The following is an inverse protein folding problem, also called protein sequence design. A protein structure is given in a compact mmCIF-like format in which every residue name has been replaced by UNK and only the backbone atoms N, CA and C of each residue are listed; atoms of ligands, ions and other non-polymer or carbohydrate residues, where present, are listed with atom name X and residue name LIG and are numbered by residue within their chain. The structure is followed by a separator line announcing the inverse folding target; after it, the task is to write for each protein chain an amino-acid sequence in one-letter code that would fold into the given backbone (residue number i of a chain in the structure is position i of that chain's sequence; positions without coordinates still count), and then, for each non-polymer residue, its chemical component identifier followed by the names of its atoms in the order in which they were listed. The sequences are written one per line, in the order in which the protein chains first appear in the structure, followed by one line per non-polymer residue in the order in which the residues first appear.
data_IF_052468403842
#
_entry.id   IF_052468403842
#
_cell.length_a   1.000
_cell.length_b   1.000
_cell.length_c   1.000
_cell.angle_alpha   90.00
_cell.angle_beta   90.00
_cell.angle_gamma   90.00
#
_symmetry.space_group_name_H-M   'P 1'
#
loop_
_entity.id
_entity.type
_entity.pdbx_description
1 polymer ?
#
# COMPACT_ATOMS: atom_id res chain seq x y z
N UNK A 1 43.56 -28.19 2.81
CA UNK A 1 43.92 -26.85 2.19
C UNK A 1 42.65 -26.04 1.64
N UNK A 2 43.50 -26.90 0.34
CA UNK A 2 42.77 -26.62 -1.22
C UNK A 2 41.07 -26.62 -0.94
N UNK A 3 40.69 -27.52 -0.28
CA UNK A 3 38.61 -27.36 -0.26
C UNK A 3 38.39 -26.56 0.71
N UNK A 4 38.83 -26.28 2.01
CA UNK A 4 38.92 -24.86 2.60
C UNK A 4 38.52 -23.52 1.81
N UNK A 5 39.62 -23.15 0.87
CA UNK A 5 39.91 -22.07 0.35
C UNK A 5 38.48 -21.92 -0.74
N UNK A 6 38.12 -23.12 -1.44
CA UNK A 6 37.19 -23.04 -2.34
C UNK A 6 35.87 -23.18 -1.90
N UNK A 7 35.55 -23.58 -0.31
CA UNK A 7 34.32 -23.52 -0.21
C UNK A 7 34.13 -21.90 0.68
N UNK A 8 35.00 -21.17 0.83
CA UNK A 8 35.19 -19.94 1.41
C UNK A 8 34.46 -19.15 0.35
N UNK A 9 35.86 -19.35 -0.74
CA UNK A 9 35.43 -18.74 -1.64
C UNK A 9 33.64 -18.84 -2.60
N UNK A 10 33.26 -19.87 -2.56
CA UNK A 10 32.14 -20.54 -3.03
C UNK A 10 31.05 -19.85 -2.28
N UNK A 11 30.97 -19.79 -0.88
CA UNK A 11 30.03 -19.14 -0.19
C UNK A 11 30.43 -17.66 -0.32
N UNK A 12 31.48 -16.76 -0.19
CA UNK A 12 31.62 -15.45 -0.48
C UNK A 12 31.20 -15.46 -1.88
N UNK A 13 31.36 -15.77 -2.89
CA UNK A 13 30.28 -15.62 -4.24
C UNK A 13 28.59 -15.68 -3.97
N UNK A 14 28.28 -16.53 -3.14
CA UNK A 14 26.67 -16.74 -3.40
C UNK A 14 26.07 -15.44 -2.40
N UNK A 15 26.92 -15.57 -1.09
CA UNK A 15 26.79 -14.47 -0.07
C UNK A 15 26.30 -12.93 -1.14
N UNK A 16 27.38 -12.19 -1.74
CA UNK A 16 27.34 -11.46 -2.82
C UNK A 16 26.41 -11.33 -3.45
N UNK A 17 26.26 -11.91 -3.79
CA UNK A 17 25.00 -12.22 -5.23
C UNK A 17 23.68 -12.31 -4.34
N UNK A 18 23.32 -13.15 -3.42
CA UNK A 18 22.09 -13.31 -2.56
C UNK A 18 21.89 -11.63 -1.68
N UNK A 19 22.88 -11.12 -1.26
CA UNK A 19 22.44 -9.87 -0.43
C UNK A 19 21.41 -8.57 -0.70
N UNK A 20 21.99 -8.36 -2.29
CA UNK A 20 21.16 -7.59 -2.75
C UNK A 20 20.01 -8.06 -3.70
N UNK A 21 20.14 -9.31 -4.08
CA UNK A 21 18.68 -9.75 -4.88
C UNK A 21 17.97 -9.76 -3.39
N UNK A 22 17.90 -9.92 -2.33
CA UNK A 22 17.27 -10.39 -1.32
C UNK A 22 16.21 -8.97 -0.88
N UNK A 23 17.32 -8.32 -0.76
CA UNK A 23 16.81 -6.72 -0.20
C UNK A 23 15.66 -6.04 -1.60
N UNK A 24 16.41 -6.01 -2.67
CA UNK A 24 15.44 -5.93 -3.70
C UNK A 24 14.23 -6.67 -3.90
N UNK A 25 14.18 -8.26 -3.40
CA UNK A 25 12.55 -8.83 -3.60
C UNK A 25 11.23 -8.21 -2.32
N UNK A 26 12.62 -8.53 -1.05
CA UNK A 26 12.12 -7.15 -0.15
C UNK A 26 11.47 -6.25 -0.47
N UNK A 27 12.12 -4.96 -1.11
CA UNK A 27 11.64 -3.98 -1.50
C UNK A 27 9.97 -3.58 -2.62
N UNK A 28 10.28 -5.25 -3.61
CA UNK A 28 9.18 -5.34 -4.53
C UNK A 28 7.94 -5.96 -3.74
N UNK A 29 8.32 -6.69 -2.51
CA UNK A 29 7.19 -7.22 -1.76
C UNK A 29 6.85 -5.79 -1.15
N UNK A 30 7.44 -5.23 -0.49
CA UNK A 30 6.64 -4.06 0.18
C UNK A 30 5.74 -3.06 -0.67
N UNK A 31 6.30 -2.44 -2.04
CA UNK A 31 5.71 -1.88 -3.16
C UNK A 31 4.41 -2.80 -3.61
N UNK A 32 4.65 -4.08 -3.81
CA UNK A 32 3.28 -4.78 -4.64
C UNK A 32 2.53 -4.91 -3.05
N UNK A 33 2.69 -4.90 -2.16
CA UNK A 33 1.84 -4.99 -0.73
C UNK A 33 1.18 -3.44 -0.64
N UNK A 34 1.73 -2.62 -0.56
CA UNK A 34 1.37 -1.22 -1.12
C UNK A 34 0.65 -1.02 -1.73
N UNK A 35 0.88 -1.54 -2.54
CA UNK A 35 -0.40 -1.60 -4.24
C UNK A 35 -1.65 -2.15 -3.79
N UNK A 36 -1.50 -3.56 -3.29
CA UNK A 36 -2.52 -4.26 -3.17
C UNK A 36 -3.55 -3.93 -1.85
N UNK A 37 -2.95 -2.62 -1.09
CA UNK A 37 -3.82 -2.05 -0.50
C UNK A 37 -4.38 -0.99 -0.40
N UNK A 38 -3.48 0.04 -1.50
CA UNK A 38 -4.15 0.89 -2.56
C UNK A 38 -5.28 0.39 -2.90
N UNK A 39 -5.32 -0.73 -3.39
CA UNK A 39 -6.72 -1.26 -4.41
C UNK A 39 -7.70 -1.72 -3.87
N UNK A 40 -7.30 -2.18 -2.20
CA UNK A 40 -8.21 -2.46 -1.87
C UNK A 40 -9.40 -1.43 -1.21
N UNK A 41 -8.23 -0.17 -0.44
CA UNK A 41 -8.85 1.00 -0.59
C UNK A 41 -10.17 1.55 -1.62
N UNK A 42 -9.35 1.39 -2.74
CA UNK A 42 -10.10 1.75 -3.82
C UNK A 42 -11.51 1.38 -3.88
N UNK A 43 -11.46 -0.12 -4.08
CA UNK A 43 -12.87 -1.04 -3.73
C UNK A 43 -13.57 -0.77 -2.86
N UNK A 44 -13.07 -0.67 -1.64
CA UNK A 44 -13.79 -0.70 -0.21
C UNK A 44 -14.27 1.01 -0.59
N UNK A 45 -14.12 1.76 -1.08
CA UNK A 45 -14.79 3.17 -1.33
C UNK A 45 -15.73 2.88 -2.49
N UNK A 46 -15.61 1.84 -3.88
CA UNK A 46 -16.78 1.54 -4.93
C UNK A 46 -17.73 0.76 -4.16
N UNK A 47 -17.52 -0.08 -2.97
CA UNK A 47 -18.07 -0.55 -2.52
C UNK A 47 -19.34 -0.16 -1.05
N UNK A 48 -18.48 0.99 -0.86
CA UNK A 48 -19.36 2.25 0.31
C UNK A 48 -20.19 2.97 -0.91
N UNK A 49 -19.45 3.33 -2.37
CA UNK A 49 -20.91 3.94 -2.91
C UNK A 49 -21.79 3.21 -3.21
N UNK A 50 -21.92 2.20 -2.97
CA UNK A 50 -22.74 1.17 -3.75
C UNK A 50 -24.14 0.86 -2.67
N UNK A 51 -23.72 0.37 -1.75
CA UNK A 51 -24.18 0.00 -0.20
C UNK A 51 -25.19 1.87 -0.23
N UNK A 52 -24.00 2.93 0.03
CA UNK A 52 -24.82 4.16 0.44
C UNK A 52 -25.57 4.84 -0.40
N UNK A 53 -25.60 4.83 -1.86
CA UNK A 53 -25.75 5.23 -2.88
C UNK A 53 -24.73 6.85 -3.24
N UNK A 54 -24.85 6.86 -4.22
CA UNK A 54 -23.43 7.82 -4.97
C UNK A 54 -23.81 9.65 -4.31
N UNK A 55 -25.30 9.68 -4.40
CA UNK A 55 -24.94 11.33 -3.42
C UNK A 55 -25.31 11.31 -2.11
N UNK A 56 -25.70 10.26 -1.54
CA UNK A 56 -25.31 10.20 0.34
C UNK A 56 -24.46 10.28 0.34
N UNK A 57 -23.37 9.18 -0.26
CA UNK A 57 -21.65 8.93 0.12
C UNK A 57 -20.96 9.96 -0.26
N UNK A 58 -20.94 10.88 -1.09
CA UNK A 58 -20.76 11.99 -1.63
C UNK A 58 -20.35 13.02 -0.24
N UNK A 59 -22.10 13.78 0.65
CA UNK A 59 -22.31 14.01 1.20
C UNK A 59 -21.47 13.73 2.68
N UNK A 60 -21.59 12.69 3.06
CA UNK A 60 -21.15 11.71 4.69
C UNK A 60 -19.29 12.10 4.27
N UNK A 61 -19.00 12.22 2.89
CA UNK A 61 -17.45 11.93 2.55
C UNK A 61 -16.33 13.36 2.71
N UNK A 62 -17.66 14.76 1.90
CA UNK A 62 -17.09 16.05 1.84
C UNK A 62 -16.88 16.46 3.22
N UNK A 63 -16.02 17.40 2.86
CA UNK A 63 -15.47 18.30 5.11
C UNK A 63 -14.86 16.96 5.56
N UNK A 64 -14.52 15.95 5.31
CA UNK A 64 -14.06 14.89 6.01
C UNK A 64 -12.29 14.95 6.35
N UNK A 65 -11.50 14.61 7.14
CA UNK A 65 -9.93 14.03 7.13
C UNK A 65 -10.08 12.58 6.86
N UNK A 66 -8.72 12.33 6.31
CA UNK A 66 -8.45 11.32 5.85
C UNK A 66 -8.51 9.93 6.86
N UNK A 67 -8.69 10.29 7.49
CA UNK A 67 -8.81 9.11 8.96
C UNK A 67 -10.83 8.73 9.53
N UNK A 68 -11.28 9.39 9.25
CA UNK A 68 -12.69 10.15 9.09
C UNK A 68 -13.31 8.83 7.93
N UNK A 69 -12.35 9.76 6.70
CA UNK A 69 -12.97 8.59 5.49
C UNK A 69 -12.21 7.63 5.36
N UNK A 70 -11.69 6.73 5.97
CA UNK A 70 -11.41 5.63 6.19
C UNK A 70 -12.34 5.19 6.95
N UNK A 71 -12.36 5.18 8.25
CA UNK A 71 -13.41 4.75 9.02
C UNK A 71 -15.28 4.74 8.55
N UNK A 72 -15.30 5.49 7.40
CA UNK A 72 -16.25 4.61 6.75
C UNK A 72 -15.97 3.91 5.63
N UNK A 73 -14.79 3.78 4.53
CA UNK A 73 -14.91 2.46 4.28
C UNK A 73 -14.68 1.37 4.83
N UNK A 74 -14.00 1.57 5.92
CA UNK A 74 -13.47 0.50 7.31
C UNK A 74 -14.30 -0.91 7.24
N UNK A 75 -14.95 -0.76 7.10
CA UNK A 75 -16.22 -2.01 7.44
C UNK A 75 -16.16 -2.76 5.97
N UNK A 76 -15.67 -2.60 4.76
CA UNK A 76 -15.98 -2.72 3.54
C UNK A 76 -14.60 -3.07 2.87
N UNK A 77 -13.54 -3.18 3.87
CA UNK A 77 -12.38 -4.11 3.60
C UNK A 77 -11.73 -5.24 4.22
N UNK A 78 -11.06 -5.68 3.57
CA UNK A 78 -10.60 -6.92 4.08
C UNK A 78 -9.54 -6.80 4.96
N UNK A 79 -9.39 -7.06 5.99
CA UNK A 79 -8.33 -7.11 7.12
C UNK A 79 -8.38 -4.97 7.31
N UNK A 80 -9.28 -4.75 8.17
CA UNK A 80 -9.07 -3.36 8.23
C UNK A 80 -8.23 -3.11 9.18
N UNK A 81 -7.44 -2.02 9.75
CA UNK A 81 -6.49 -1.94 10.79
C UNK A 81 -7.54 -0.62 11.95
N UNK A 82 -6.92 0.19 12.62
CA UNK A 82 -7.49 0.87 13.42
C UNK A 82 -7.05 2.68 12.88
N UNK A 83 -6.27 2.51 12.01
CA UNK A 83 -5.74 3.96 11.09
C UNK A 83 -5.52 3.60 9.74
N UNK A 84 -5.43 4.75 8.88
CA UNK A 84 -5.25 4.97 7.31
C UNK A 84 -3.64 4.09 7.57
N UNK A 85 -2.88 5.26 8.64
CA UNK A 85 -1.56 4.85 8.59
C UNK A 85 -0.82 3.30 9.12
N UNK A 86 -1.75 2.93 9.80
CA UNK A 86 -1.82 1.52 10.12
C UNK A 86 -1.91 0.32 9.06
N UNK A 87 -2.85 0.93 8.36
CA UNK A 87 -3.03 -0.01 7.22
C UNK A 87 -2.22 -0.28 6.00
N UNK A 88 -1.18 1.05 5.78
CA UNK A 88 -0.25 1.03 5.19
C UNK A 88 1.26 0.68 5.54
N UNK A 89 2.34 0.07 4.67
CA UNK A 89 3.54 -0.19 5.49
C UNK A 89 4.17 1.07 5.76
N UNK A 90 5.41 0.99 6.54
CA UNK A 90 5.59 1.76 6.98
C UNK A 90 6.32 3.01 6.22
N UNK A 91 6.83 2.90 5.27
CA UNK A 91 7.38 3.81 4.26
C UNK A 91 6.44 4.52 3.25
N UNK A 92 5.15 4.16 3.20
CA UNK A 92 4.24 4.18 2.23
C UNK A 92 2.55 5.29 2.81
N UNK A 93 2.29 6.29 2.00
CA UNK A 93 1.26 6.71 2.61
C UNK A 93 0.06 7.42 1.53
N UNK A 94 -0.84 6.72 1.92
CA UNK A 94 -2.05 6.88 1.03
C UNK A 94 -3.05 8.19 1.37
N UNK A 95 -3.13 9.10 0.09
CA UNK A 95 -4.21 10.19 0.65
C UNK A 95 -5.20 9.63 -0.59
N UNK A 96 -6.14 9.55 0.35
CA UNK A 96 -7.24 9.46 0.25
C UNK A 96 -8.06 11.05 -0.62
N UNK A 97 -9.08 10.72 -2.03
CA UNK A 97 -9.40 11.98 -2.40
C UNK A 97 -10.35 12.38 -1.76
N UNK A 98 -10.62 14.16 -1.90
CA UNK A 98 -11.38 15.13 -1.45
C UNK A 98 -13.05 14.58 -2.30
N UNK A 99 -12.84 14.47 -3.21
CA UNK A 99 -14.42 14.31 -4.12
C UNK A 99 -14.25 12.50 -4.10
N UNK A 100 -15.55 11.57 -3.73
CA UNK A 100 -15.57 10.22 -3.75
C UNK A 100 -16.65 9.89 -5.14
N UNK A 101 -16.83 11.03 -5.78
CA UNK A 101 -17.79 11.36 -6.88
C UNK A 101 -17.23 11.65 -7.87
N UNK A 102 -16.12 12.46 -7.89
CA UNK A 102 -14.91 12.41 -9.13
C UNK A 102 -14.19 11.45 -8.92
N UNK A 103 -13.94 10.55 -9.74
CA UNK A 103 -12.84 9.02 -9.90
C UNK A 103 -11.68 9.97 -9.79
N UNK A 104 -10.95 10.55 -8.56
CA UNK A 104 -9.53 11.20 -8.70
C UNK A 104 -8.74 10.18 -8.48
N UNK A 105 -8.27 9.30 -8.83
CA UNK A 105 -7.06 8.04 -8.49
C UNK A 105 -6.33 8.41 -6.98
N UNK A 106 -6.59 7.43 -6.21
CA UNK A 106 -5.69 7.46 -5.31
C UNK A 106 -4.47 8.07 -5.41
N UNK A 107 -3.41 8.62 -4.98
CA UNK A 107 -2.27 9.02 -5.26
C UNK A 107 -1.27 8.38 -3.59
N UNK A 108 -0.31 7.17 -4.04
CA UNK A 108 0.45 6.95 -3.10
C UNK A 108 1.53 7.57 -3.24
N UNK A 109 1.83 7.73 -2.10
CA UNK A 109 3.38 8.75 -2.21
C UNK A 109 4.57 7.97 -1.24
N UNK A 110 5.41 7.29 -1.92
CA UNK A 110 6.64 6.95 -1.66
C UNK A 110 7.99 7.62 -1.28
N UNK A 111 8.72 6.92 -1.17
CA UNK A 111 10.31 7.46 -0.97
C UNK A 111 10.55 8.00 -2.43
N UNK A 112 10.38 7.44 -3.04
CA UNK A 112 10.63 7.60 -4.75
C UNK A 112 9.57 8.64 -5.63
N UNK A 113 8.80 9.54 -4.74
CA UNK A 113 7.77 10.48 -5.51
C UNK A 113 6.29 9.95 -5.70
N UNK A 114 5.28 10.79 -6.11
CA UNK A 114 4.19 9.92 -6.03
C UNK A 114 3.55 8.61 -7.12
N UNK A 115 3.07 8.35 -7.00
CA UNK A 115 2.68 7.29 -7.91
C UNK A 115 0.78 7.00 -8.10
N UNK A 116 0.08 7.39 -8.78
CA UNK A 116 -1.22 7.76 -9.39
C UNK A 116 -1.56 6.60 -9.69
N UNK A 117 -2.64 6.17 -8.74
CA UNK A 117 -2.87 4.70 -8.66
C UNK A 117 -4.78 4.59 -9.19
#
# INVERSE_FOLDING_TARGET
MVEMIACVSVIGIIAFLAIPSITRMRSDSERNLAISRAEALNLGMSTYIQVVGRTQAALNWTGKNNDQRYALIKDYLAYAEGTLSSFMPESYTATLPSSITSMTKTTLVGPGGNIPY
#
